data_IF_049210792016
#
_entry.id   IF_049210792016
#
_cell.length_a   1.000
_cell.length_b   1.000
_cell.length_c   1.000
_cell.angle_alpha   90.00
_cell.angle_beta   90.00
_cell.angle_gamma   90.00
#
_symmetry.space_group_name_H-M   'P 1'
#
loop_
_entity.id
_entity.type
_entity.pdbx_description
1 polymer ?
#
# COMPACT_ATOMS: atom_id res chain seq x y z
N UNK A 1 -10.27 -11.03 -6.88
CA UNK A 1 -12.17 -11.19 -6.92
C UNK A 1 -12.20 -9.66 -7.65
N UNK A 2 -13.06 -8.71 -7.82
CA UNK A 2 -13.05 -7.71 -9.05
C UNK A 2 -12.98 -6.70 -7.57
N UNK A 3 -12.54 -5.03 -7.59
CA UNK A 3 -12.46 -4.76 -6.43
C UNK A 3 -14.01 -4.02 -5.76
N UNK A 4 -14.61 -3.81 -6.79
CA UNK A 4 -16.18 -3.64 -6.11
C UNK A 4 -16.86 -4.72 -5.40
N UNK A 5 -16.30 -5.95 -5.06
CA UNK A 5 -16.74 -6.83 -4.30
C UNK A 5 -15.92 -6.51 -3.16
N UNK A 6 -14.44 -6.60 -3.02
CA UNK A 6 -13.79 -5.94 -1.93
C UNK A 6 -14.38 -4.49 -1.20
N UNK A 7 -14.87 -3.56 -1.99
CA UNK A 7 -15.42 -2.20 -1.44
C UNK A 7 -17.32 -2.49 -0.61
N UNK A 8 -17.89 -3.42 -1.26
CA UNK A 8 -18.70 -3.94 -0.89
C UNK A 8 -18.20 -4.37 0.50
N UNK A 9 -17.30 -5.47 0.82
CA UNK A 9 -17.43 -5.91 1.94
C UNK A 9 -16.64 -4.82 3.22
N UNK A 10 -16.07 -4.45 2.62
CA UNK A 10 -15.81 -2.81 3.58
C UNK A 10 -16.97 -2.41 4.07
N UNK A 11 -17.76 -2.00 3.19
CA UNK A 11 -18.83 -1.45 3.20
C UNK A 11 -19.84 -2.25 4.69
N UNK A 12 -19.89 -3.32 4.65
CA UNK A 12 -20.71 -4.24 5.00
C UNK A 12 -20.56 -4.71 6.51
N UNK A 13 -19.03 -4.37 6.34
CA UNK A 13 -18.28 -4.47 8.10
C UNK A 13 -18.20 -3.18 8.56
N UNK A 14 -17.86 -1.65 7.96
CA UNK A 14 -17.77 -0.63 8.43
C UNK A 14 -19.39 -0.42 8.88
N UNK A 15 -20.88 -0.18 8.35
CA UNK A 15 -21.87 -0.36 8.43
C UNK A 15 -22.49 -0.62 10.07
N UNK A 16 -21.94 -1.91 9.98
CA UNK A 16 -22.30 -3.07 11.00
C UNK A 16 -21.72 -2.79 12.41
N UNK A 17 -20.35 -2.40 12.05
CA UNK A 17 -19.71 -2.52 13.41
C UNK A 17 -18.96 -0.75 14.03
N UNK A 18 -18.53 -0.32 12.85
CA UNK A 18 -18.85 1.30 13.00
C UNK A 18 -19.37 2.62 12.30
N UNK A 19 -20.68 2.31 12.73
CA UNK A 19 -21.75 3.04 11.83
C UNK A 19 -21.61 4.59 11.79
N UNK A 20 -20.57 5.29 12.88
CA UNK A 20 -19.90 6.46 12.62
C UNK A 20 -18.97 6.80 11.77
N UNK A 21 -18.18 5.69 11.38
CA UNK A 21 -16.94 5.84 10.46
C UNK A 21 -17.46 5.78 8.86
N UNK A 22 -18.35 4.63 8.66
CA UNK A 22 -19.19 4.56 8.09
C UNK A 22 -19.78 5.60 7.45
N UNK A 23 -20.66 6.49 8.31
CA UNK A 23 -21.70 7.63 8.02
C UNK A 23 -20.58 8.87 7.22
N UNK A 24 -19.02 8.93 7.42
CA UNK A 24 -18.48 10.35 7.03
C UNK A 24 -17.88 9.58 6.01
N UNK A 25 -18.40 8.29 4.75
CA UNK A 25 -18.19 8.47 3.57
C UNK A 25 -18.71 8.77 3.16
N UNK A 26 -18.53 9.37 1.75
CA UNK A 26 -19.06 10.05 0.73
C UNK A 26 -19.78 9.70 -0.12
N UNK A 27 -20.86 10.37 -0.70
CA UNK A 27 -21.48 9.58 -1.60
C UNK A 27 -20.83 8.52 -2.94
N UNK A 28 -20.90 7.88 -3.39
CA UNK A 28 -20.51 7.45 -4.35
C UNK A 28 -21.04 8.57 -5.83
N UNK A 29 -20.29 8.51 -6.95
CA UNK A 29 -20.33 9.15 -8.00
C UNK A 29 -20.92 8.14 -8.76
N UNK A 30 -21.67 8.89 -9.69
CA UNK A 30 -21.48 8.35 -11.13
C UNK A 30 -21.10 8.52 -12.69
N UNK A 31 -20.73 7.95 -13.63
CA UNK A 31 -20.20 7.49 -14.92
C UNK A 31 -20.52 9.59 -15.12
N UNK A 32 -21.32 9.66 -15.56
CA UNK A 32 -21.72 11.42 -16.07
C UNK A 32 -20.71 12.33 -14.77
N UNK A 33 -21.06 11.90 -13.62
CA UNK A 33 -20.15 12.98 -12.43
C UNK A 33 -18.75 12.76 -12.91
N UNK A 34 -18.29 11.36 -12.57
CA UNK A 34 -16.61 11.23 -12.72
C UNK A 34 -16.34 12.01 -13.91
N UNK A 35 -16.85 11.78 -15.27
CA UNK A 35 -16.68 11.96 -16.61
C UNK A 35 -16.45 13.87 -16.47
N UNK A 36 -17.45 14.24 -15.95
CA UNK A 36 -17.37 16.06 -15.90
C UNK A 36 -16.42 16.30 -15.12
N UNK A 37 -15.96 15.66 -13.97
CA UNK A 37 -15.04 16.25 -13.77
C UNK A 37 -13.55 15.86 -13.72
N UNK A 38 -12.97 14.93 -14.45
CA UNK A 38 -11.94 14.53 -15.34
C UNK A 38 -11.95 15.20 -16.82
N UNK A 39 -13.09 16.08 -17.05
CA UNK A 39 -13.18 16.19 -18.84
C UNK A 39 -11.54 17.32 -19.02
N UNK A 40 -11.03 17.68 -18.20
CA UNK A 40 -9.86 18.82 -18.35
C UNK A 40 -8.64 18.45 -18.19
N UNK A 41 -8.46 17.28 -17.28
CA UNK A 41 -6.93 16.65 -17.37
C UNK A 41 -6.57 15.47 -18.25
N UNK A 42 -5.59 15.44 -19.00
CA UNK A 42 -4.83 14.54 -19.40
C UNK A 42 -4.84 12.90 -19.16
N UNK A 43 -5.03 12.62 -17.78
CA UNK A 43 -5.15 11.19 -17.11
C UNK A 43 -6.19 10.92 -17.74
N UNK A 44 -6.63 9.47 -18.42
CA UNK A 44 -8.39 8.68 -18.35
C UNK A 44 -7.93 7.84 -17.04
N UNK A 45 -8.95 8.15 -15.92
CA UNK A 45 -8.75 6.93 -15.14
C UNK A 45 -9.38 5.54 -15.49
N UNK A 46 -8.25 4.86 -14.90
CA UNK A 46 -8.51 3.15 -15.10
C UNK A 46 -9.94 2.91 -14.77
N UNK A 47 -10.54 2.10 -15.17
CA UNK A 47 -11.52 0.99 -14.45
C UNK A 47 -11.46 0.84 -12.97
N UNK A 48 -10.56 0.76 -12.35
CA UNK A 48 -10.23 0.20 -10.85
C UNK A 48 -10.16 1.75 -10.03
N UNK A 49 -10.07 3.25 -10.67
CA UNK A 49 -10.21 4.46 -9.93
C UNK A 49 -11.48 4.53 -10.12
N UNK A 50 -12.22 4.42 -11.45
CA UNK A 50 -13.70 4.61 -11.74
C UNK A 50 -14.81 4.10 -10.95
N UNK A 51 -14.05 2.55 -10.32
CA UNK A 51 -15.03 1.54 -9.45
C UNK A 51 -14.49 2.27 -8.16
N UNK A 52 -13.57 2.68 -7.92
CA UNK A 52 -13.19 3.50 -6.19
C UNK A 52 -14.09 4.76 -5.94
N UNK A 53 -14.64 5.82 -7.01
CA UNK A 53 -15.33 6.70 -6.89
C UNK A 53 -17.06 6.40 -7.01
N UNK A 54 -17.31 5.54 -7.33
CA UNK A 54 -18.43 5.14 -7.94
C UNK A 54 -18.83 4.36 -6.48
N UNK A 55 -18.05 3.93 -5.80
CA UNK A 55 -18.22 3.60 -3.92
C UNK A 55 -18.57 4.39 -3.18
N UNK A 56 -17.34 5.61 -3.43
CA UNK A 56 -17.24 6.51 -2.25
C UNK A 56 -16.99 7.45 -2.77
N UNK A 57 -17.59 9.17 -3.47
CA UNK A 57 -16.40 10.24 -3.32
C UNK A 57 -15.66 10.68 -2.22
N UNK A 58 -14.64 10.01 -2.08
CA UNK A 58 -13.41 10.11 -0.79
C UNK A 58 -14.02 9.65 0.60
N UNK A 59 -13.06 9.51 1.69
CA UNK A 59 -13.95 9.24 3.36
C UNK A 59 -14.26 9.80 4.03
N UNK A 60 -14.59 11.28 3.72
CA UNK A 60 -14.50 12.81 4.96
C UNK A 60 -13.41 12.75 5.48
N UNK A 61 -11.98 12.42 5.62
CA UNK A 61 -11.01 12.34 6.25
C UNK A 61 -11.48 11.33 7.56
N UNK A 62 -12.70 10.40 7.53
CA UNK A 62 -12.43 9.18 7.86
C UNK A 62 -11.04 8.12 7.52
N UNK A 63 -9.72 7.73 8.42
CA UNK A 63 -9.29 6.75 7.79
C UNK A 63 -9.70 5.00 7.72
N UNK A 64 -8.99 4.99 6.32
CA UNK A 64 -9.74 3.94 5.83
C UNK A 64 -8.75 2.36 6.31
N UNK A 65 -7.97 2.38 6.04
CA UNK A 65 -6.81 1.76 6.16
C UNK A 65 -5.46 2.18 6.76
N UNK A 66 -5.30 3.86 6.95
CA UNK A 66 -3.97 4.05 7.66
C UNK A 66 -4.90 5.58 8.19
N UNK A 67 -4.01 5.87 8.99
CA UNK A 67 -4.55 7.25 10.11
C UNK A 67 -4.37 8.31 9.43
N UNK A 68 -3.32 8.29 8.13
CA UNK A 68 -2.52 9.70 7.64
C UNK A 68 -3.01 9.76 6.57
N UNK A 69 -3.40 8.37 5.44
CA UNK A 69 -3.92 8.20 4.23
C UNK A 69 -5.46 8.46 4.08
N UNK A 70 -6.23 9.37 3.96
CA UNK A 70 -7.80 9.16 3.53
C UNK A 70 -7.68 9.15 1.64
N UNK A 71 -9.28 8.58 1.55
CA UNK A 71 -9.36 8.56 0.30
C UNK A 71 -10.11 10.20 -0.02
N UNK A 72 -9.30 10.93 -1.15
CA UNK A 72 -9.93 12.24 -1.59
C UNK A 72 -11.20 12.33 -2.32
N UNK A 73 -11.54 13.10 -1.94
CA UNK A 73 -12.88 13.31 -3.17
C UNK A 73 -11.89 13.50 -4.45
N UNK A 74 -12.95 13.02 -5.72
CA UNK A 74 -12.45 13.33 -7.08
C UNK A 74 -12.40 14.85 -7.55
N UNK A 75 -12.96 15.55 -6.33
CA UNK A 75 -12.55 16.92 -7.19
C UNK A 75 -11.23 17.36 -5.98
N UNK A 76 -11.08 17.21 -5.34
CA UNK A 76 -9.51 17.58 -4.60
C UNK A 76 -8.73 16.42 -5.55
N UNK A 77 -8.47 14.84 -5.67
CA UNK A 77 -7.83 14.69 -6.56
C UNK A 77 -7.77 15.17 -7.82
N UNK A 78 -8.66 15.77 -8.26
CA UNK A 78 -8.16 16.98 -10.02
C UNK A 78 -7.55 17.82 -9.30
N UNK A 79 -7.54 18.90 -8.45
CA UNK A 79 -7.33 19.96 -8.17
C UNK A 79 -5.92 19.80 -7.39
N UNK A 80 -5.28 18.87 -6.79
CA UNK A 80 -4.46 18.08 -6.46
C UNK A 80 -3.00 18.00 -7.71
N UNK A 81 -4.46 16.59 -8.87
CA UNK A 81 -3.11 16.41 -10.40
C UNK A 81 -2.89 18.16 -10.94
N UNK A 82 -3.54 19.05 -10.39
CA UNK A 82 -3.61 19.89 -11.48
C UNK A 82 -2.52 20.72 -10.99
N UNK A 83 -2.37 21.24 -9.63
CA UNK A 83 -0.86 21.24 -9.05
C UNK A 83 0.05 20.71 -9.56
N UNK A 84 0.20 19.06 -8.65
CA UNK A 84 0.98 18.15 -9.39
C UNK A 84 1.38 18.63 -10.47
N UNK A 85 0.77 18.46 -11.94
CA UNK A 85 0.93 18.82 -13.36
C UNK A 85 2.39 19.90 -13.49
N UNK A 86 2.08 20.85 -12.61
CA UNK A 86 3.01 21.94 -12.84
C UNK A 86 4.35 22.02 -12.39
N UNK A 87 4.68 20.60 -12.16
CA UNK A 87 6.30 20.13 -11.18
C UNK A 87 6.80 19.29 -12.36
N UNK A 88 6.81 19.31 -13.45
CA UNK A 88 7.11 17.80 -15.00
C UNK A 88 8.38 17.30 -14.47
N UNK A 89 9.32 18.33 -13.26
CA UNK A 89 10.67 17.19 -13.31
C UNK A 89 10.08 16.27 -12.47
N UNK A 90 9.44 16.30 -11.83
CA UNK A 90 9.13 15.52 -10.46
C UNK A 90 7.53 14.49 -10.62
N UNK A 91 6.91 15.00 -11.49
CA UNK A 91 5.02 14.50 -11.88
C UNK A 91 4.94 13.88 -13.11
N UNK A 92 4.67 12.85 -13.13
CA UNK A 92 4.13 12.39 -14.65
C UNK A 92 3.08 12.42 -14.95
N UNK A 93 2.57 13.10 -15.84
CA UNK A 93 1.29 13.49 -16.62
C UNK A 93 0.23 12.29 -16.18
N UNK A 94 0.86 10.95 -16.37
CA UNK A 94 -0.24 9.87 -16.23
C UNK A 94 -0.32 9.57 -14.33
N UNK A 95 0.31 9.88 -13.53
CA UNK A 95 0.20 9.91 -12.35
C UNK A 95 -1.13 10.64 -11.63
N UNK A 96 -1.95 10.06 -10.77
CA UNK A 96 -3.25 10.25 -10.45
C UNK A 96 -3.10 9.76 -8.61
N UNK A 97 -3.50 10.68 -8.15
CA UNK A 97 -3.51 10.83 -6.40
C UNK A 97 -5.03 10.67 -5.93
N UNK A 98 -5.70 9.26 -5.85
CA UNK A 98 -6.62 9.29 -5.75
C UNK A 98 -6.86 9.05 -3.94
N UNK A 99 -5.22 9.30 -3.12
CA UNK A 99 -5.27 9.50 -1.66
C UNK A 99 -4.46 10.53 -1.57
N UNK A 100 -5.08 11.34 -0.38
CA UNK A 100 -4.25 12.55 -0.21
C UNK A 100 -3.56 12.31 1.28
N UNK A 101 -2.44 12.71 1.55
CA UNK A 101 -1.23 12.51 2.71
C UNK A 101 -0.77 14.10 2.89
N UNK A 102 -0.31 14.42 3.73
CA UNK A 102 0.83 15.60 4.09
C UNK A 102 1.76 15.77 2.98
N UNK A 103 2.54 17.21 3.35
CA UNK A 103 2.96 17.87 1.88
C UNK A 103 4.13 17.48 0.79
N UNK A 104 4.74 15.74 1.90
CA UNK A 104 5.54 15.40 1.03
C UNK A 104 5.54 13.70 0.34
N UNK A 105 4.48 13.40 0.82
CA UNK A 105 4.20 11.67 0.63
C UNK A 105 3.08 11.73 -0.31
N UNK A 106 3.58 10.76 -1.48
CA UNK A 106 1.85 11.03 -2.27
C UNK A 106 1.82 9.41 -2.23
N UNK A 107 0.96 8.87 -2.78
CA UNK A 107 0.39 7.63 -3.08
C UNK A 107 -0.37 7.73 -4.28
N UNK A 108 -0.08 7.41 -5.30
CA UNK A 108 -0.40 7.32 -6.45
C UNK A 108 -1.18 6.00 -7.11
N UNK A 109 -1.44 6.30 -8.55
CA UNK A 109 -1.69 5.58 -9.52
C UNK A 109 -1.47 6.11 -11.08
N UNK A 110 -0.53 4.76 -11.65
CA UNK A 110 -0.54 5.32 -13.23
C UNK A 110 -1.45 5.12 -14.14
N UNK A 111 -2.30 5.87 -14.78
CA UNK A 111 -3.48 5.93 -15.51
C UNK A 111 -3.27 5.06 -16.82
N UNK A 112 -1.92 4.93 -17.36
CA UNK A 112 -1.48 3.90 -18.58
C UNK A 112 -1.93 2.63 -18.19
N UNK A 113 -1.76 2.09 -16.77
CA UNK A 113 -1.37 0.78 -16.05
C UNK A 113 -3.35 0.23 -15.50
N UNK A 114 -3.56 -0.63 -16.70
CA UNK A 114 -5.18 -1.18 -16.27
C UNK A 114 -5.35 -1.19 -15.29
N UNK A 115 -3.78 -2.25 -14.61
CA UNK A 115 -4.15 -2.79 -13.19
C UNK A 115 -4.16 -1.61 -12.29
N UNK A 116 -3.97 -0.08 -12.20
CA UNK A 116 -3.95 1.02 -11.44
C UNK A 116 -2.61 0.04 -10.40
N UNK A 117 -1.72 -0.32 -10.20
CA UNK A 117 -0.37 -0.24 -9.45
C UNK A 117 -0.91 0.90 -8.31
N UNK A 118 -0.42 0.63 -7.01
CA UNK A 118 -0.49 1.61 -6.19
C UNK A 118 1.08 2.14 -5.92
N UNK A 119 1.44 3.01 -6.05
CA UNK A 119 3.00 3.59 -6.07
C UNK A 119 3.34 4.80 -4.77
N UNK A 120 3.83 4.73 -3.95
CA UNK A 120 4.67 5.49 -3.07
C UNK A 120 5.46 6.68 -3.98
N UNK A 121 5.54 7.83 -3.26
CA UNK A 121 6.83 8.45 -3.66
C UNK A 121 6.85 9.59 -2.71
N UNK A 122 8.20 9.96 -2.22
CA UNK A 122 9.06 10.31 -1.32
C UNK A 122 9.11 11.44 -2.38
N UNK A 123 8.78 12.84 -1.91
CA UNK A 123 8.80 13.86 -3.01
C UNK A 123 10.16 14.88 -2.67
N UNK A 124 10.90 14.58 -1.98
CA UNK A 124 12.66 15.55 -1.40
C UNK A 124 13.37 14.63 -2.22
N UNK A 125 13.56 13.24 -2.23
CA UNK A 125 14.07 12.07 -3.33
C UNK A 125 13.83 12.14 -4.45
N UNK A 126 12.55 11.75 -4.57
CA UNK A 126 12.09 11.80 -5.73
C UNK A 126 11.86 9.92 -5.91
N UNK A 127 12.19 9.23 -4.95
CA UNK A 127 12.10 7.44 -4.95
C UNK A 127 10.72 7.15 -4.60
N UNK A 128 10.50 6.22 -5.52
CA UNK A 128 9.43 5.92 -6.07
C UNK A 128 9.09 4.03 -5.53
N UNK A 129 8.05 3.81 -5.31
CA UNK A 129 8.03 2.35 -4.54
C UNK A 129 6.46 1.68 -4.83
N UNK A 130 6.60 0.85 -5.25
CA UNK A 130 5.36 -0.11 -5.64
C UNK A 130 4.99 -0.58 -4.19
N UNK A 131 3.39 0.47 -3.93
CA UNK A 131 3.04 -0.72 -2.61
C UNK A 131 2.19 -1.97 -2.54
N UNK A 132 1.74 -1.74 -3.87
CA UNK A 132 0.35 -2.53 -4.57
C UNK A 132 0.10 -2.50 -6.00
N UNK A 133 0.70 -3.49 -6.43
CA UNK A 133 0.54 -4.53 -7.58
C UNK A 133 -0.51 -3.95 -8.27
N UNK A 134 -1.90 -3.52 -7.54
CA UNK A 134 -3.28 -3.37 -7.95
C UNK A 134 -3.71 -2.34 -6.92
N UNK A 135 -5.28 -2.01 -7.56
CA UNK A 135 -6.04 -1.29 -6.51
C UNK A 135 -7.02 -2.70 -5.98
N UNK A 136 -7.24 -3.35 -6.79
CA UNK A 136 -8.18 -4.39 -6.38
C UNK A 136 -7.25 -5.28 -5.10
N UNK A 137 -5.75 -5.34 -5.42
CA UNK A 137 -5.22 -6.20 -4.52
C UNK A 137 -5.45 -5.89 -2.81
N UNK A 138 -5.00 -4.20 -3.10
CA UNK A 138 -4.80 -3.17 -1.97
C UNK A 138 -6.42 -3.03 -1.06
N UNK A 139 -7.22 -2.87 -1.80
CA UNK A 139 -8.70 -2.68 -1.35
C UNK A 139 -9.36 -4.23 -0.68
N UNK A 140 -8.51 -5.59 -1.72
CA UNK A 140 -8.74 -6.83 -1.01
C UNK A 140 -8.65 -6.84 0.53
N UNK A 141 -7.19 -6.31 0.55
CA UNK A 141 -6.32 -7.04 1.65
C UNK A 141 -6.80 -6.06 3.12
N UNK A 142 -7.40 -5.01 2.98
CA UNK A 142 -7.82 -3.96 3.50
C UNK A 142 -9.58 -4.58 4.24
N UNK A 143 -10.20 -4.92 3.19
CA UNK A 143 -11.36 -5.80 3.50
C UNK A 143 -10.82 -6.84 4.35
N UNK A 144 -10.27 -7.48 4.04
CA UNK A 144 -9.80 -9.19 4.45
C UNK A 144 -8.99 -8.59 6.39
N UNK A 145 -8.43 -7.00 6.44
CA UNK A 145 -8.02 -6.76 7.77
C UNK A 145 -9.10 -6.79 8.69
N UNK A 146 -10.09 -5.79 7.78
CA UNK A 146 -11.64 -5.94 8.74
C UNK A 146 -11.63 -6.98 9.39
N UNK A 147 -12.15 -7.81 8.50
CA UNK A 147 -12.88 -8.89 8.73
C UNK A 147 -11.79 -9.58 10.26
N UNK A 148 -10.56 -9.96 9.90
CA UNK A 148 -9.66 -10.68 10.58
C UNK A 148 -9.26 -9.92 11.89
N UNK A 149 -9.63 -8.52 12.31
CA UNK A 149 -9.01 -7.94 13.15
C UNK A 149 -7.84 -7.43 13.26
N UNK A 150 -7.63 -7.07 11.95
CA UNK A 150 -6.43 -6.74 12.00
C UNK A 150 -6.27 -5.02 11.80
N UNK A 151 -7.33 -4.82 11.49
CA UNK A 151 -7.99 -3.84 11.48
C UNK A 151 -9.52 -2.93 12.24
N UNK A 152 -9.52 -2.12 13.55
CA UNK A 152 -10.26 -1.94 14.12
C UNK A 152 -10.19 -0.55 14.75
N UNK A 153 -11.26 -0.35 15.37
CA UNK A 153 -11.31 1.30 15.79
C UNK A 153 -11.28 1.10 17.21
N UNK A 154 -10.19 2.54 17.86
CA UNK A 154 -10.03 2.13 18.97
C UNK A 154 -10.16 4.45 19.27
N UNK A 155 -11.44 4.66 19.79
CA UNK A 155 -12.14 5.95 20.45
C UNK A 155 -11.63 6.93 18.87
N UNK A 156 -12.47 6.41 18.06
CA UNK A 156 -12.05 7.15 16.53
C UNK A 156 -10.69 6.63 15.58
N UNK A 157 -9.70 6.54 16.39
CA UNK A 157 -8.77 5.97 15.73
C UNK A 157 -8.35 4.63 14.87
N UNK A 158 -8.00 4.54 14.19
CA UNK A 158 -7.86 3.05 13.48
C UNK A 158 -6.24 2.92 14.01
N UNK A 159 -6.74 1.71 14.68
CA UNK A 159 -5.47 0.59 15.17
C UNK A 159 -5.28 -0.22 14.19
N UNK A 160 -4.11 -0.67 13.64
CA UNK A 160 -3.09 -1.62 13.13
C UNK A 160 -2.53 -2.98 13.50
N UNK A 161 -2.88 -3.94 14.22
CA UNK A 161 -2.01 -5.37 14.29
C UNK A 161 -1.54 -5.30 13.67
N UNK A 162 0.20 -4.67 12.94
CA UNK A 162 0.75 -4.80 11.84
C UNK A 162 1.22 -6.27 11.73
N UNK A 163 1.41 -7.09 12.13
CA UNK A 163 1.42 -8.58 12.18
C UNK A 163 0.43 -9.18 11.47
N UNK A 164 -0.76 -8.98 11.74
CA UNK A 164 -1.98 -9.53 11.41
C UNK A 164 -1.83 -9.15 9.60
N UNK A 165 -1.91 -7.46 9.67
CA UNK A 165 -2.05 -6.77 8.21
C UNK A 165 -0.76 -7.50 7.32
N UNK A 166 0.49 -7.14 7.82
CA UNK A 166 1.69 -7.70 7.18
C UNK A 166 1.19 -9.58 6.29
N UNK A 167 0.50 -10.16 7.46
CA UNK A 167 0.36 -11.51 7.03
C UNK A 167 -0.90 -11.86 5.88
N UNK A 168 -1.53 -10.80 5.63
CA UNK A 168 -2.78 -10.38 4.62
C UNK A 168 -1.65 -9.87 3.58
N UNK A 169 -1.04 -8.80 3.72
CA UNK A 169 -0.35 -8.46 2.53
C UNK A 169 0.68 -9.58 1.86
N UNK A 170 0.97 -10.48 2.49
CA UNK A 170 2.04 -11.03 1.96
C UNK A 170 1.28 -12.61 0.88
N UNK A 171 -0.08 -12.36 1.53
CA UNK A 171 -0.78 -13.62 0.93
C UNK A 171 -1.46 -13.14 -0.30
N UNK A 172 -1.54 -11.98 0.17
CA UNK A 172 -2.75 -11.12 -1.28
C UNK A 172 -1.71 -10.75 -2.33
N UNK A 173 -0.51 -10.30 -1.99
CA UNK A 173 0.06 -9.63 -3.11
C UNK A 173 1.86 -9.80 -2.92
N UNK A 174 2.25 -11.20 -2.74
CA UNK A 174 3.32 -12.47 -2.96
C UNK A 174 4.56 -11.26 -3.46
N UNK A 175 4.04 -10.99 -4.89
CA UNK A 175 5.08 -10.15 -5.88
C UNK A 175 5.91 -9.05 -5.14
N UNK A 176 5.38 -7.69 -4.71
CA UNK A 176 5.75 -6.91 -3.54
C UNK A 176 6.69 -7.00 -2.92
N UNK A 177 7.07 -8.48 -2.07
CA UNK A 177 7.72 -8.61 -1.73
C UNK A 177 8.72 -9.19 -2.15
N UNK A 178 8.72 -9.84 -3.05
CA UNK A 178 10.10 -10.34 -4.09
C UNK A 178 10.40 -9.00 -4.93
N UNK A 179 9.92 -7.77 -4.60
CA UNK A 179 10.44 -6.50 -5.31
C UNK A 179 11.27 -5.98 -3.77
N UNK A 180 10.27 -5.77 -2.79
CA UNK A 180 11.08 -5.08 -1.60
C UNK A 180 12.29 -5.83 -1.49
N UNK A 181 12.18 -7.02 -1.31
CA UNK A 181 13.39 -8.22 -0.46
C UNK A 181 14.37 -8.07 -1.85
N UNK A 182 14.36 -7.92 -3.63
CA UNK A 182 15.30 -7.20 -4.30
C UNK A 182 16.35 -5.96 -3.93
N UNK A 183 15.16 -4.79 -3.55
CA UNK A 183 15.50 -4.12 -3.27
C UNK A 183 16.60 -3.96 -2.08
N UNK A 184 16.36 -4.55 -1.26
CA UNK A 184 17.16 -4.84 0.51
C UNK A 184 18.25 -5.85 -0.04
N UNK A 185 18.53 -6.58 -1.19
CA UNK A 185 19.62 -6.95 -1.54
C UNK A 185 20.49 -5.86 -2.51
N UNK A 186 20.13 -5.47 -2.86
CA UNK A 186 20.43 -4.11 -3.87
C UNK A 186 21.52 -3.09 -2.47
N UNK A 187 20.24 -2.67 -1.90
CA UNK A 187 20.71 -2.08 -0.37
C UNK A 187 22.06 -2.59 0.16
N UNK A 188 22.06 -3.84 0.24
CA UNK A 188 23.19 -4.66 1.12
C UNK A 188 24.15 -4.79 -0.33
N UNK A 189 24.22 -4.82 -1.17
CA UNK A 189 25.39 -4.69 -2.27
C UNK A 189 26.07 -3.44 -2.37
N UNK A 190 25.05 -2.24 -2.17
CA UNK A 190 25.69 -1.09 -2.36
C UNK A 190 26.03 -1.13 -0.90
N UNK A 191 25.68 -1.04 0.16
CA UNK A 191 26.24 -0.64 1.56
C UNK A 191 27.24 -1.11 2.45
N UNK A 192 27.14 -2.34 1.68
CA UNK A 192 28.13 -3.59 1.97
C UNK A 192 29.81 -2.90 1.86
N UNK A 193 29.37 -2.12 0.20
CA UNK A 193 31.38 -1.51 -0.30
C UNK A 193 31.76 -0.65 0.69
N UNK A 194 31.30 0.05 1.96
CA UNK A 194 31.35 1.03 2.53
C UNK A 194 32.06 0.87 4.21
N UNK A 195 31.92 -0.46 4.78
CA UNK A 195 31.86 -0.56 6.20
C UNK A 195 33.20 -1.57 6.13
N UNK A 196 34.08 -1.05 7.09
CA UNK A 196 35.04 -1.61 7.68
C UNK A 196 35.11 -2.96 8.99
N UNK A 197 35.43 -4.27 8.45
CA UNK A 197 36.10 -4.99 8.97
C UNK A 197 35.29 -5.73 10.65
N UNK A 198 34.72 -5.10 11.35
CA UNK A 198 33.49 -5.52 12.41
C UNK A 198 32.46 -6.41 12.55
N UNK A 199 31.66 -6.15 11.36
CA UNK A 199 30.19 -6.75 10.88
C UNK A 199 30.39 -8.33 9.93
N UNK A 200 31.14 -9.24 10.10
CA UNK A 200 31.36 -10.19 9.25
C UNK A 200 31.03 -11.63 9.93
N UNK A 201 30.56 -11.40 11.52
CA UNK A 201 30.43 -12.52 12.28
C UNK A 201 28.84 -13.00 11.92
N UNK A 202 28.29 -11.47 12.43
CA UNK A 202 26.75 -11.00 12.53
C UNK A 202 25.98 -11.38 10.88
N UNK A 203 26.99 -11.23 9.68
CA UNK A 203 26.78 -11.25 8.58
C UNK A 203 26.59 -12.43 8.08
N UNK A 204 26.97 -13.35 8.65
CA UNK A 204 27.39 -15.00 8.50
C UNK A 204 25.91 -15.74 8.62
N UNK A 205 25.32 -15.44 9.98
CA UNK A 205 24.18 -16.00 10.58
C UNK A 205 22.86 -15.76 9.79
N UNK A 206 22.27 -14.56 10.63
CA UNK A 206 20.80 -14.05 10.01
C UNK A 206 21.12 -14.15 8.71
N UNK A 207 21.81 -14.27 7.72
CA UNK A 207 21.65 -14.01 6.08
C UNK A 207 21.69 -14.52 5.53
N UNK A 208 22.35 -16.07 6.10
CA UNK A 208 22.44 -17.49 5.83
C UNK A 208 21.17 -18.26 6.08
N UNK A 209 20.63 -17.52 6.53
CA UNK A 209 18.54 -18.27 7.40
C UNK A 209 17.66 -17.54 6.10
N UNK A 210 17.96 -16.35 6.37
CA UNK A 210 17.82 -15.54 5.30
C UNK A 210 17.70 -16.37 3.61
N UNK A 211 18.91 -16.26 3.31
CA UNK A 211 19.04 -16.85 1.87
C UNK A 211 18.54 -18.16 1.83
N UNK A 212 18.74 -19.20 2.81
CA UNK A 212 18.37 -20.43 2.57
C UNK A 212 16.47 -20.80 2.55
N UNK A 213 15.50 -19.71 4.03
CA UNK A 213 14.53 -19.61 3.24
C UNK A 213 13.92 -18.82 2.23
N UNK A 214 14.59 -18.24 1.61
CA UNK A 214 14.24 -17.58 0.45
C UNK A 214 14.41 -18.61 -0.49
N UNK A 215 15.20 -19.40 -0.73
CA UNK A 215 15.41 -20.62 -2.21
C UNK A 215 14.48 -21.52 -1.75
N UNK A 216 14.11 -21.72 -0.31
CA UNK A 216 13.40 -23.04 -0.17
C UNK A 216 11.57 -22.00 -0.47
N UNK A 217 11.30 -20.65 -0.27
CA UNK A 217 10.09 -20.36 -0.82
C UNK A 217 10.19 -20.70 -2.03
N UNK A 218 11.42 -19.83 -3.05
CA UNK A 218 11.76 -20.07 -5.03
C UNK A 218 10.90 -21.23 -5.14
N UNK A 219 11.09 -22.55 -4.22
CA UNK A 219 11.19 -23.77 -4.93
C UNK A 219 10.16 -24.40 -4.12
N UNK A 220 9.10 -23.64 -3.26
CA UNK A 220 7.89 -23.99 -3.06
C UNK A 220 6.84 -24.24 -4.15
N UNK A 221 6.00 -24.68 -4.56
CA UNK A 221 4.56 -24.47 -5.24
C UNK A 221 3.50 -24.45 -4.48
N UNK A 222 3.81 -24.54 -2.94
CA UNK A 222 2.45 -24.41 -2.14
C UNK A 222 2.55 -23.25 -1.66
N UNK A 223 1.41 -22.47 -1.71
CA UNK A 223 0.92 -20.82 -1.61
C UNK A 223 0.89 -21.24 -0.26
N UNK A 224 0.47 -22.27 0.77
CA UNK A 224 0.35 -22.05 2.76
C UNK A 224 1.57 -22.02 2.94
N UNK A 225 2.41 -23.18 2.41
CA UNK A 225 4.13 -23.45 2.81
C UNK A 225 4.78 -21.71 2.65
N UNK A 226 4.65 -21.23 1.76
CA UNK A 226 5.03 -19.72 1.38
C UNK A 226 4.55 -18.61 2.11
N UNK A 227 3.55 -18.48 2.79
CA UNK A 227 3.24 -17.85 3.71
C UNK A 227 3.65 -18.13 4.51
N UNK A 228 4.21 -19.60 5.48
CA UNK A 228 4.70 -19.36 6.68
C UNK A 228 5.75 -19.06 6.60
N UNK A 229 6.65 -19.92 5.72
CA UNK A 229 7.57 -19.17 5.51
C UNK A 229 8.33 -17.95 5.26
N UNK A 230 7.39 -16.96 4.48
CA UNK A 230 6.78 -15.77 4.73
C UNK A 230 6.96 -14.88 6.18
N UNK A 231 6.22 -15.39 6.83
CA UNK A 231 5.34 -15.33 8.59
C UNK A 231 7.07 -15.46 9.10
N UNK A 232 7.59 -16.47 8.90
CA UNK A 232 8.92 -16.49 9.89
C UNK A 232 9.98 -15.69 9.36
N UNK A 233 10.25 -15.19 8.26
CA UNK A 233 10.95 -14.58 7.96
C UNK A 233 10.85 -13.13 8.30
N UNK A 234 9.68 -12.38 8.28
CA UNK A 234 9.19 -11.43 9.08
C UNK A 234 9.48 -11.30 9.85
N UNK A 235 9.13 -12.12 10.96
CA UNK A 235 9.46 -12.59 12.80
C UNK A 235 11.30 -11.98 12.70
N UNK A 236 11.56 -12.74 11.74
CA UNK A 236 13.14 -12.57 11.90
C UNK A 236 13.65 -11.01 11.95
N UNK A 237 13.30 -10.74 10.46
CA UNK A 237 13.61 -9.52 9.67
C UNK A 237 13.20 -8.36 11.38
N UNK A 238 11.79 -8.30 11.67
CA UNK A 238 11.38 -7.59 12.65
C UNK A 238 12.33 -7.73 14.04
N UNK A 239 12.56 -8.68 14.48
CA UNK A 239 13.26 -8.36 15.41
C UNK A 239 14.76 -8.79 15.53
N UNK A 240 14.85 -8.76 14.11
CA UNK A 240 16.84 -7.78 13.99
C UNK A 240 16.53 -6.43 13.62
N UNK A 241 15.38 -5.93 13.66
CA UNK A 241 15.14 -4.39 13.13
C UNK A 241 15.30 -3.81 14.55
N UNK A 242 14.64 -4.76 15.21
CA UNK A 242 14.10 -4.07 16.61
C UNK A 242 15.38 -4.59 17.20
N UNK A 243 16.43 -5.15 17.50
CA UNK A 243 17.71 -5.50 17.99
C UNK A 243 18.22 -4.40 17.41
N UNK A 244 18.95 -4.05 16.22
CA UNK A 244 19.43 -2.80 15.75
C UNK A 244 19.07 -1.64 16.11
N UNK A 245 18.06 -1.44 16.18
CA UNK A 245 17.25 0.05 16.78
C UNK A 245 17.37 0.23 18.35
N UNK A 246 17.56 -0.53 18.70
CA UNK A 246 18.07 -0.78 20.73
C UNK A 246 19.21 -1.09 20.96
N UNK A 247 20.50 -1.16 20.23
CA UNK A 247 21.67 -1.85 20.59
C UNK A 247 22.13 -0.30 20.68
N UNK A 248 22.76 0.10 22.32
CA UNK A 248 23.76 1.29 22.03
C UNK A 248 24.79 2.01 21.30
#
# INVERSE_FOLDING_TARGET
MSLTNALSRIDTFLSQNYPTQFAKLGEGLNEEQINDLVKDIPCVLSKEVRELYKWHNGSGYSPIWDNYYYISSLQDAVEMYEILSTFPDSWELSFFSPFIFDEIEFLFVDCNKEDSPVWYIFWEDTSTEILWTSLTKMMESIAEAYETGAYYFDNDDLVTDNKKFLEIMWRKDPDIIISLTEQLRTVKENRLNHISCGYKSMKRFVWQDIAELFNAIRGTSDNSARVEMLQEFTSIFLDECDRIINTP
#
